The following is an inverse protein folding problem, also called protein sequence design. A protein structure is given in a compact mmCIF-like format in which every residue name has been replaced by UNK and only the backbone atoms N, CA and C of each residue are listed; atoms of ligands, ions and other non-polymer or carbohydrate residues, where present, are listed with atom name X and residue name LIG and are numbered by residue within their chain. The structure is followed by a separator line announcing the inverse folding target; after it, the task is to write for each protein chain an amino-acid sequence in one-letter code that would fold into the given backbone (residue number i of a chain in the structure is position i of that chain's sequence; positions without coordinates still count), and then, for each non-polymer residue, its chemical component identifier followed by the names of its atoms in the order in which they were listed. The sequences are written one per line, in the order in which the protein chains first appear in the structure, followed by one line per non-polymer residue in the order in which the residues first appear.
data_IF_668570280359
#
_entry.id   IF_668570280359
#
_cell.length_a   1.000
_cell.length_b   1.000
_cell.length_c   1.000
_cell.angle_alpha   90.00
_cell.angle_beta   90.00
_cell.angle_gamma   90.00
#
_symmetry.space_group_name_H-M   'P 1'
#
loop_
_entity.id
_entity.type
_entity.pdbx_description
1 polymer ?
#
# COMPACT_ATOMS: atom_id res chain seq x y z
N UNK A 1 19.60 -11.54 -15.80
CA UNK A 1 18.84 -10.62 -16.09
C UNK A 1 18.70 -9.64 -14.63
N UNK A 2 19.30 -8.51 -14.15
CA UNK A 2 18.63 -7.65 -13.60
C UNK A 2 17.30 -7.30 -13.22
N UNK A 3 16.80 -8.00 -11.86
CA UNK A 3 15.45 -7.69 -11.45
C UNK A 3 15.30 -6.47 -11.35
N UNK A 4 14.55 -5.95 -12.38
CA UNK A 4 14.05 -4.56 -11.68
C UNK A 4 13.16 -4.34 -10.78
N UNK A 5 13.81 -3.84 -10.10
CA UNK A 5 13.87 -3.57 -8.23
C UNK A 5 12.21 -2.79 -8.20
N UNK A 6 10.94 -3.02 -7.06
CA UNK A 6 10.03 -2.11 -7.14
C UNK A 6 10.18 -1.24 -6.11
N UNK A 7 10.03 0.46 -6.51
CA UNK A 7 10.55 1.37 -5.83
C UNK A 7 8.88 1.71 -5.51
N UNK A 8 8.42 1.23 -3.98
CA UNK A 8 6.92 1.62 -3.63
C UNK A 8 6.82 2.89 -2.84
N UNK A 9 5.77 4.29 -3.16
CA UNK A 9 5.33 4.97 -1.85
C UNK A 9 4.39 4.86 -1.29
N UNK A 10 4.25 5.06 -0.07
CA UNK A 10 2.65 5.85 0.52
C UNK A 10 2.42 7.24 0.44
N UNK A 11 1.03 7.66 -0.82
CA UNK A 11 0.78 9.18 -1.02
C UNK A 11 -0.54 9.09 -0.21
N UNK A 12 -0.84 10.47 0.20
CA UNK A 12 -2.05 10.75 0.86
C UNK A 12 -2.47 11.19 2.60
N UNK A 13 -1.30 11.31 2.99
CA UNK A 13 -0.77 11.59 4.38
C UNK A 13 -0.15 12.96 4.61
N UNK A 14 -0.02 13.56 3.63
CA UNK A 14 -0.04 14.95 3.81
C UNK A 14 -0.41 16.07 2.47
N UNK A 15 -1.16 17.32 2.66
CA UNK A 15 -1.49 18.11 1.93
C UNK A 15 -0.27 18.54 1.25
N UNK A 16 0.95 19.32 1.63
CA UNK A 16 1.72 19.49 1.19
C UNK A 16 2.71 18.54 0.26
N UNK A 17 2.45 17.34 0.17
CA UNK A 17 3.21 16.21 -0.66
C UNK A 17 2.90 16.14 -2.03
N UNK A 18 2.22 17.37 -2.59
CA UNK A 18 2.22 17.26 -3.74
C UNK A 18 0.83 16.54 -4.69
N UNK A 19 0.12 16.74 -5.40
CA UNK A 19 -0.67 15.76 -6.44
C UNK A 19 0.05 14.41 -6.18
N UNK A 20 -1.23 13.10 -6.34
CA UNK A 20 -0.82 11.79 -7.07
C UNK A 20 -0.12 11.77 -8.30
N UNK A 21 -0.21 12.39 -9.29
CA UNK A 21 0.19 12.70 -10.63
C UNK A 21 1.78 13.22 -10.41
N UNK A 22 2.29 14.30 -10.08
CA UNK A 22 3.27 15.02 -9.19
C UNK A 22 4.13 13.66 -8.62
N UNK A 23 3.86 12.77 -7.79
CA UNK A 23 4.39 11.59 -7.08
C UNK A 23 4.74 10.60 -8.26
N UNK A 24 3.79 10.55 -9.30
CA UNK A 24 4.19 9.73 -10.48
C UNK A 24 5.37 10.37 -11.68
N UNK A 25 4.97 11.76 -11.87
CA UNK A 25 5.86 12.47 -12.49
C UNK A 25 7.41 11.94 -12.41
N UNK A 26 7.35 12.39 -10.85
CA UNK A 26 8.91 11.88 -10.61
C UNK A 26 9.42 10.94 -11.65
N UNK A 27 9.20 9.59 -11.86
CA UNK A 27 9.13 8.48 -12.08
C UNK A 27 10.09 8.08 -11.11
N UNK A 28 10.27 8.19 -10.16
CA UNK A 28 11.04 7.26 -8.62
C UNK A 28 10.55 6.42 -8.63
N UNK A 29 8.79 6.05 -8.54
CA UNK A 29 8.15 5.33 -8.06
C UNK A 29 7.65 4.10 -9.14
N UNK A 30 7.44 3.12 -9.19
CA UNK A 30 6.95 1.96 -9.82
C UNK A 30 5.51 1.20 -9.14
N UNK A 31 5.52 1.86 -7.77
CA UNK A 31 3.96 1.61 -7.46
C UNK A 31 3.78 2.91 -6.65
N UNK A 32 2.71 3.26 -6.38
CA UNK A 32 1.91 4.19 -5.39
C UNK A 32 1.03 3.70 -4.98
N UNK A 33 1.22 3.72 -3.26
CA UNK A 33 -0.29 3.39 -2.62
C UNK A 33 -1.01 5.01 -1.80
N UNK A 34 -2.19 4.99 -2.18
CA UNK A 34 -3.10 5.92 -1.74
C UNK A 34 -3.84 5.15 -0.28
N UNK A 35 -3.45 6.08 0.55
CA UNK A 35 -3.71 5.98 2.27
C UNK A 35 -4.37 6.93 2.55
N UNK A 36 -5.55 6.88 3.59
CA UNK A 36 -6.04 5.22 3.50
C UNK A 36 -7.59 5.59 3.30
N UNK A 37 -8.39 4.11 3.14
CA UNK A 37 -9.82 4.40 3.52
C UNK A 37 -9.55 3.55 5.22
N UNK A 38 -9.87 4.40 5.36
CA UNK A 38 -9.94 4.10 6.97
C UNK A 38 -11.24 3.68 7.63
N UNK A 39 -12.26 3.76 7.14
CA UNK A 39 -12.95 3.58 7.97
C UNK A 39 -14.39 2.50 7.21
N UNK A 40 -14.06 1.16 7.92
CA UNK A 40 -15.13 0.15 7.22
C UNK A 40 -15.53 -0.58 7.86
N UNK A 41 -16.35 -1.37 7.48
CA UNK A 41 -16.75 -2.49 8.20
C UNK A 41 -17.84 -2.72 8.91
N UNK A 42 -18.41 -1.39 9.50
CA UNK A 42 -19.39 -1.44 10.16
C UNK A 42 -20.69 -0.19 9.16
N UNK A 43 -20.99 -0.90 8.24
CA UNK A 43 -21.69 -0.22 7.49
C UNK A 43 -21.87 1.39 6.74
N UNK A 44 -20.20 2.11 7.28
CA UNK A 44 -20.03 3.09 6.54
C UNK A 44 -18.33 2.77 5.95
N UNK A 45 -18.22 3.53 4.96
CA UNK A 45 -17.39 3.66 4.28
C UNK A 45 -16.78 5.09 3.73
N UNK A 46 -15.49 4.93 4.39
CA UNK A 46 -14.95 6.71 3.68
C UNK A 46 -13.45 7.09 3.45
N UNK A 47 -12.73 7.53 2.64
CA UNK A 47 -11.27 7.72 2.49
C UNK A 47 -10.57 8.97 3.67
N UNK A 48 -9.92 8.91 4.34
CA UNK A 48 -9.25 9.50 4.92
C UNK A 48 -7.63 10.25 3.91
N UNK A 49 -7.45 11.21 2.73
CA UNK A 49 -6.27 11.79 2.38
C UNK A 49 -6.01 13.16 2.52
N UNK A 50 -6.22 13.18 3.94
CA UNK A 50 -5.47 14.26 4.97
C UNK A 50 -5.74 15.95 3.70
N UNK A 51 -6.94 15.92 3.62
CA UNK A 51 -7.57 17.40 3.10
C UNK A 51 -6.67 17.62 1.16
N UNK A 52 -6.43 16.40 0.37
CA UNK A 52 -6.79 15.99 -0.95
C UNK A 52 -7.85 16.44 -1.31
N UNK A 53 -8.03 17.12 -2.38
CA UNK A 53 -9.38 16.44 -3.08
C UNK A 53 -9.41 15.50 -3.93
N UNK A 54 -9.97 15.02 -3.02
CA UNK A 54 -10.87 13.15 -3.68
C UNK A 54 -11.19 13.15 -5.27
N UNK A 55 -11.97 14.69 -5.71
CA UNK A 55 -12.39 14.16 -6.94
C UNK A 55 -11.65 14.33 -7.96
N UNK A 56 -10.41 15.07 -7.40
CA UNK A 56 -9.25 15.59 -8.09
C UNK A 56 -7.99 14.07 -8.49
N UNK A 57 -8.07 13.59 -8.03
CA UNK A 57 -7.49 12.08 -7.64
C UNK A 57 -7.40 11.03 -8.80
N UNK A 58 -8.85 11.07 -9.28
CA UNK A 58 -9.35 9.83 -10.02
C UNK A 58 -8.77 9.90 -11.18
N UNK A 59 -8.13 11.75 -11.92
CA UNK A 59 -7.54 11.87 -13.02
C UNK A 59 -6.28 11.88 -12.85
N UNK A 60 -5.56 11.57 -11.77
CA UNK A 60 -4.19 11.57 -11.59
C UNK A 60 -4.25 9.87 -11.43
N UNK A 61 -4.96 8.48 -11.36
CA UNK A 61 -4.93 7.67 -11.07
C UNK A 61 -4.31 7.15 -12.38
N UNK A 62 -5.39 7.84 -13.31
CA UNK A 62 -5.42 7.40 -14.68
C UNK A 62 -3.88 8.14 -15.75
N UNK A 63 -3.55 8.49 -15.05
CA UNK A 63 -2.30 9.48 -15.69
C UNK A 63 -0.99 8.57 -15.18
N UNK A 64 -1.00 7.99 -14.02
CA UNK A 64 -0.15 6.81 -12.72
C UNK A 64 -0.19 5.88 -14.09
N UNK A 65 -1.34 5.62 -14.14
CA UNK A 65 -1.19 4.15 -14.51
C UNK A 65 -0.98 4.14 -16.10
N UNK A 66 -1.51 4.67 -17.30
CA UNK A 66 -1.88 5.12 -18.52
C UNK A 66 -0.35 5.63 -19.10
N UNK A 67 -0.30 7.36 -18.56
CA UNK A 67 1.21 7.49 -19.09
C UNK A 67 2.81 7.33 -18.39
N UNK A 68 2.73 6.85 -16.92
CA UNK A 68 3.79 6.11 -16.52
C UNK A 68 4.10 4.89 -16.09
N UNK A 69 3.50 3.71 -16.57
CA UNK A 69 3.05 2.37 -15.96
C UNK A 69 3.18 2.71 -15.02
N UNK A 70 2.71 2.98 -14.17
CA UNK A 70 2.90 3.09 -12.38
C UNK A 70 1.61 1.87 -12.28
N UNK A 71 1.79 1.32 -11.14
CA UNK A 71 0.95 0.54 -10.43
C UNK A 71 0.47 1.48 -9.06
N UNK A 72 -1.02 1.58 -9.04
CA UNK A 72 -1.41 2.37 -7.82
C UNK A 72 -2.83 1.11 -7.11
N UNK A 73 -2.06 1.47 -5.98
CA UNK A 73 -3.21 1.04 -4.97
C UNK A 73 -3.85 1.27 -3.89
N UNK A 74 -5.20 0.92 -3.31
CA UNK A 74 -5.75 1.85 -2.62
C UNK A 74 -5.45 1.07 -1.22
N UNK A 75 -4.68 1.44 -0.35
CA UNK A 75 -4.79 0.88 1.16
C UNK A 75 -5.64 1.35 2.07
N UNK A 76 -6.15 -0.52 2.80
CA UNK A 76 -7.10 0.62 3.61
C UNK A 76 -7.07 -0.04 5.09
N UNK A 77 -7.18 0.82 6.50
CA UNK A 77 -6.99 0.59 7.66
C UNK A 77 -5.85 1.98 8.01
N UNK A 78 -4.66 1.90 8.15
CA UNK A 78 -4.18 2.76 8.50
C UNK A 78 -3.92 2.82 9.88
N UNK A 79 -3.21 3.56 11.23
CA UNK A 79 -2.86 3.99 12.59
C UNK A 79 -4.59 4.43 13.11
N UNK A 80 -5.39 4.60 12.50
CA UNK A 80 -6.78 4.87 13.00
C UNK A 80 -7.47 3.80 13.76
N UNK A 81 -8.65 4.26 14.12
CA UNK A 81 -9.62 2.85 14.74
C UNK A 81 -10.89 2.55 14.35
N UNK A 82 -10.96 3.28 13.56
CA UNK A 82 -13.14 3.19 13.16
C UNK A 82 -12.65 2.19 12.18
N UNK A 83 -12.22 1.41 11.68
CA UNK A 83 -12.47 -0.32 11.16
C UNK A 83 -11.96 -1.43 12.03
N UNK A 84 -12.95 -2.59 11.43
CA UNK A 84 -12.90 -3.93 11.84
C UNK A 84 -13.55 -4.90 11.02
N UNK A 85 -13.83 -5.84 11.29
CA UNK A 85 -14.06 -7.02 10.26
C UNK A 85 -14.64 -8.08 11.02
N UNK A 86 -15.92 -7.88 12.17
CA UNK A 86 -15.82 -9.01 13.14
C UNK A 86 -17.15 -9.43 12.35
N UNK A 87 -17.36 -9.87 11.19
CA UNK A 87 -18.06 -11.23 10.82
C UNK A 87 -17.28 -11.41 9.38
N UNK A 88 -17.43 -13.03 8.77
CA UNK A 88 -18.05 -12.87 7.44
C UNK A 88 -18.58 -11.82 6.64
N UNK A 89 -19.85 -11.50 7.05
CA UNK A 89 -20.41 -10.79 6.26
C UNK A 89 -19.65 -9.47 6.24
N UNK A 90 -19.24 -8.71 7.28
CA UNK A 90 -18.48 -7.93 7.31
C UNK A 90 -17.49 -7.53 6.14
N UNK A 91 -16.88 -8.89 6.26
CA UNK A 91 -15.30 -9.19 5.14
C UNK A 91 -16.18 -9.14 3.51
N UNK A 92 -17.44 -9.82 3.10
CA UNK A 92 -17.99 -9.74 2.21
C UNK A 92 -18.95 -8.37 1.48
N UNK A 93 -19.22 -7.40 2.88
CA UNK A 93 -19.84 -6.22 2.44
C UNK A 93 -18.53 -5.50 2.27
N UNK A 94 -17.71 -5.28 3.18
CA UNK A 94 -16.41 -4.52 2.35
C UNK A 94 -15.97 -4.74 1.09
N UNK A 95 -15.47 -5.91 1.12
CA UNK A 95 -15.27 -6.54 -0.15
C UNK A 95 -16.00 -5.59 -1.43
N UNK A 96 -17.22 -6.18 -1.30
CA UNK A 96 -18.43 -5.62 -2.67
C UNK A 96 -18.33 -4.02 -2.67
N UNK A 97 -18.12 -3.32 -1.69
CA UNK A 97 -17.91 -1.94 -1.59
C UNK A 97 -16.44 -1.40 -2.19
N UNK A 98 -15.57 -2.45 -1.91
CA UNK A 98 -14.43 -1.76 -2.69
C UNK A 98 -14.69 -1.68 -4.67
N UNK A 99 -15.03 -3.13 -4.28
CA UNK A 99 -15.22 -3.90 -5.68
C UNK A 99 -16.28 -2.81 -6.78
N UNK A 100 -17.34 -1.40 -6.19
CA UNK A 100 -18.33 -1.05 -6.45
C UNK A 100 -17.84 0.42 -6.32
N UNK A 101 -17.29 0.99 -5.55
CA UNK A 101 -16.50 2.00 -5.38
C UNK A 101 -15.44 2.89 -5.97
N UNK A 102 -13.89 1.79 -5.99
CA UNK A 102 -12.56 1.57 -6.29
C UNK A 102 -12.02 0.67 -7.66
N UNK A 103 -12.67 -0.51 -7.54
CA UNK A 103 -12.60 -1.34 -8.43
C UNK A 103 -13.08 -1.35 -9.55
N UNK A 104 -13.13 -2.60 -10.19
CA UNK A 104 -13.92 -2.40 -11.89
C UNK A 104 -15.21 -2.96 -11.57
N UNK A 105 -15.97 -2.68 -10.53
CA UNK A 105 -17.53 -2.69 -10.12
C UNK A 105 -18.33 -1.18 -10.56
N UNK A 106 -19.37 -1.84 -10.34
CA UNK A 106 -20.23 -0.04 -10.49
C UNK A 106 -21.68 -0.04 -10.26
N UNK A 107 -21.99 -0.44 -8.92
CA UNK A 107 -23.56 -0.52 -8.87
C UNK A 107 -24.53 0.68 -8.91
N UNK A 108 -25.24 0.64 -8.98
CA UNK A 108 -26.35 1.88 -9.48
C UNK A 108 -26.24 2.09 -7.70
N UNK A 109 -26.44 3.22 -7.55
CA UNK A 109 -26.45 3.92 -6.15
C UNK A 109 -25.22 3.84 -5.01
N UNK A 110 -23.92 2.84 -5.40
CA UNK A 110 -22.40 3.34 -5.20
C UNK A 110 -21.85 4.41 -5.73
N UNK A 111 -21.52 5.42 -4.33
CA UNK A 111 -20.93 6.81 -4.94
C UNK A 111 -19.39 6.29 -5.12
N UNK A 112 -18.49 6.34 -5.97
CA UNK A 112 -17.39 6.56 -6.47
C UNK A 112 -16.06 7.42 -6.40
N UNK A 113 -15.84 7.98 -5.07
CA UNK A 113 -14.91 8.79 -5.07
C UNK A 113 -13.88 9.26 -5.86
N UNK A 114 -13.38 8.39 -6.65
CA UNK A 114 -12.08 8.53 -7.15
C UNK A 114 -12.60 8.79 -9.10
N UNK A 115 -14.40 9.09 -8.90
CA UNK A 115 -15.31 8.73 -9.77
C UNK A 115 -15.23 7.39 -10.94
N UNK A 116 -14.95 7.74 -12.56
CA UNK A 116 -14.59 6.56 -12.60
C UNK A 116 -13.10 5.53 -12.96
N UNK A 117 -12.20 6.32 -12.05
CA UNK A 117 -10.99 5.95 -12.41
C UNK A 117 -11.05 4.79 -11.08
N UNK A 118 -10.11 3.60 -11.71
CA UNK A 118 -10.49 2.00 -11.08
C UNK A 118 -8.64 1.81 -10.42
N UNK A 119 -8.47 1.58 -9.65
CA UNK A 119 -6.81 1.08 -9.13
C UNK A 119 -6.71 -0.56 -9.02
N UNK A 120 -5.41 -0.50 -9.32
CA UNK A 120 -4.81 -1.91 -9.62
C UNK A 120 -4.89 -2.92 -8.77
N UNK A 121 -5.38 -2.42 -7.51
CA UNK A 121 -5.60 -3.19 -5.95
C UNK A 121 -6.00 -2.71 -5.10
N UNK A 122 -5.50 -3.78 -3.72
CA UNK A 122 -5.87 -3.45 -2.14
C UNK A 122 -4.75 -3.37 -1.70
N UNK A 123 -4.28 -2.70 -0.78
CA UNK A 123 -2.96 -2.70 0.20
C UNK A 123 -3.84 -3.13 1.79
N UNK A 124 -3.44 -4.18 2.14
CA UNK A 124 -3.74 -4.39 4.22
C UNK A 124 -2.86 -3.69 4.53
N UNK A 125 -3.10 -2.49 5.21
CA UNK A 125 -2.46 -1.87 6.34
C UNK A 125 -3.15 -1.95 7.49
N UNK A 126 -3.14 -3.01 8.28
CA UNK A 126 -3.83 -3.35 9.92
C UNK A 126 -3.39 -3.49 10.58
N UNK A 127 -3.59 -2.36 11.52
CA UNK A 127 -2.92 -1.97 12.83
C UNK A 127 -3.79 -1.97 14.04
N UNK A 128 -5.06 -1.28 13.46
CA UNK A 128 -6.15 -1.58 14.55
C UNK A 128 -7.27 -2.58 13.63
N UNK A 129 -7.83 -3.05 14.38
CA UNK A 129 -9.59 -3.67 14.30
C UNK A 129 -9.36 -5.34 14.66
N UNK A 130 -8.75 -5.91 14.71
CA UNK A 130 -8.69 -7.12 15.47
C UNK A 130 -8.16 -7.88 14.62
N UNK A 131 -7.93 -9.09 14.44
CA UNK A 131 -7.47 -10.49 13.69
C UNK A 131 -8.35 -10.98 12.78
N UNK A 132 -10.01 -10.95 12.83
CA UNK A 132 -10.95 -11.93 11.94
C UNK A 132 -11.12 -11.72 10.89
N UNK A 133 -11.59 -12.49 10.31
CA UNK A 133 -11.70 -12.03 8.68
C UNK A 133 -11.13 -11.35 7.56
N UNK A 134 -9.53 -10.99 7.61
CA UNK A 134 -8.60 -10.40 6.56
C UNK A 134 -8.71 -11.41 5.88
N UNK A 135 -8.53 -12.91 5.83
CA UNK A 135 -8.68 -13.72 4.99
C UNK A 135 -10.01 -13.92 4.16
N UNK A 136 -10.76 -13.87 4.54
CA UNK A 136 -12.07 -13.67 3.70
C UNK A 136 -12.05 -12.34 2.87
N UNK A 137 -11.87 -11.62 3.29
CA UNK A 137 -11.85 -10.37 3.12
C UNK A 137 -10.79 -10.42 1.50
N UNK A 138 -9.23 -10.57 1.74
CA UNK A 138 -8.63 -11.41 0.70
C UNK A 138 -9.26 -12.27 -0.34
N UNK A 139 -9.60 -13.17 0.10
CA UNK A 139 -10.64 -14.34 -0.77
C UNK A 139 -11.83 -13.81 -1.74
N UNK A 140 -12.30 -12.83 -0.79
CA UNK A 140 -13.42 -12.36 -2.01
C UNK A 140 -12.65 -11.06 -2.76
N UNK A 141 -11.73 -10.55 -2.63
CA UNK A 141 -10.87 -9.49 -3.43
C UNK A 141 -10.46 -10.11 -4.40
N UNK A 142 -9.79 -11.30 -4.62
CA UNK A 142 -9.11 -12.17 -5.58
C UNK A 142 -10.12 -12.53 -6.37
N UNK A 143 -11.34 -13.03 -6.16
CA UNK A 143 -12.14 -13.21 -7.17
C UNK A 143 -12.70 -11.92 -8.54
N UNK A 144 -11.96 -10.37 -8.08
CA UNK A 144 -12.32 -9.35 -9.00
C UNK A 144 -10.98 -9.06 -9.55
N UNK A 145 -11.53 -7.89 -10.42
CA UNK A 145 -10.11 -7.43 -11.37
C UNK A 145 -9.86 -5.79 -11.21
N UNK A 146 -8.59 -5.21 -11.89
CA UNK A 146 -7.96 -4.51 -11.51
C UNK A 146 -8.59 -3.41 -12.33
N UNK A 147 -7.84 -2.62 -12.41
CA UNK A 147 -8.30 -1.21 -13.68
C UNK A 147 -7.83 -1.95 -14.82
N UNK A 148 -6.91 -2.71 -15.12
CA UNK A 148 -6.45 -3.60 -16.87
C UNK A 148 -8.16 -4.47 -16.66
N UNK A 149 -9.50 -4.38 -17.01
CA UNK A 149 -10.49 -5.16 -16.63
C UNK A 149 -9.78 -6.88 -16.87
N UNK A 150 -9.05 -7.23 -17.81
CA UNK A 150 -8.22 -8.59 -17.53
C UNK A 150 -7.24 -9.04 -16.52
N UNK A 151 -6.69 -8.24 -16.00
CA UNK A 151 -6.07 -8.80 -15.09
C UNK A 151 -6.60 -8.53 -13.56
N UNK A 152 -6.19 -10.13 -12.76
CA UNK A 152 -6.85 -9.86 -10.91
C UNK A 152 -6.16 -8.17 -10.62
N UNK A 153 -6.91 -8.51 -9.61
CA UNK A 153 -7.02 -7.48 -8.08
C UNK A 153 -5.38 -8.05 -7.95
N UNK A 154 -4.65 -6.43 -7.72
CA UNK A 154 -3.33 -6.93 -6.83
C UNK A 154 -3.32 -6.88 -5.38
N UNK A 155 -3.31 -7.68 -4.88
CA UNK A 155 -3.41 -7.75 -3.32
C UNK A 155 -2.17 -7.41 -2.74
N UNK A 156 -1.60 -6.52 -1.97
CA UNK A 156 -0.38 -6.19 -0.93
C UNK A 156 -0.86 -6.19 0.09
N UNK A 157 -0.19 -6.31 1.63
CA UNK A 157 -0.17 -6.67 2.50
C UNK A 157 1.00 -5.35 2.92
N UNK A 158 1.04 -4.71 4.08
CA UNK A 158 1.97 -3.62 4.59
C UNK A 158 1.63 -4.19 6.40
N UNK A 159 2.90 -4.86 6.57
CA UNK A 159 2.85 -5.29 7.85
C UNK A 159 4.13 -5.04 8.61
N UNK A 160 3.78 -4.68 10.22
CA UNK A 160 4.35 -4.63 10.97
C UNK A 160 5.57 -5.29 11.30
N UNK A 161 7.02 -5.29 11.41
CA UNK A 161 7.89 -6.05 11.75
C UNK A 161 7.61 -6.68 13.57
N UNK A 162 6.77 -7.67 13.73
CA UNK A 162 6.63 -7.93 15.07
C UNK A 162 6.72 -9.44 15.54
N UNK A 163 6.59 -9.79 16.60
CA UNK A 163 7.08 -11.44 17.05
C UNK A 163 5.91 -12.00 17.63
N UNK A 164 5.37 -11.63 16.25
CA UNK A 164 3.66 -12.95 16.30
C UNK A 164 2.23 -11.91 16.96
N UNK A 165 2.29 -10.62 17.16
CA UNK A 165 1.30 -10.02 17.76
C UNK A 165 0.52 -9.48 16.15
N UNK A 166 1.10 -9.64 15.05
CA UNK A 166 -0.14 -8.98 14.46
C UNK A 166 -0.91 -9.92 13.03
N UNK A 167 -2.02 -10.74 13.98
CA UNK A 167 -2.53 -11.93 13.40
C UNK A 167 -3.62 -11.34 12.62
N UNK A 168 -3.90 -10.28 12.38
CA UNK A 168 -4.57 -9.88 11.30
C UNK A 168 -4.62 -9.91 10.20
N UNK A 169 -2.79 -9.15 9.58
CA UNK A 169 -2.51 -9.28 8.44
C UNK A 169 -1.72 -11.09 8.10
N UNK A 170 -1.46 -12.03 9.00
CA UNK A 170 -0.86 -13.18 9.43
C UNK A 170 -2.19 -14.28 8.55
N UNK A 171 -3.27 -13.36 8.99
CA UNK A 171 -4.59 -14.32 8.59
C UNK A 171 -4.87 -14.25 6.89
N UNK A 172 -4.65 -13.15 6.67
CA UNK A 172 -5.01 -12.90 5.02
C UNK A 172 -3.48 -13.41 4.17
N UNK A 173 -1.99 -13.48 4.50
CA UNK A 173 -1.07 -13.83 4.10
C UNK A 173 -1.22 -15.78 3.91
N UNK A 174 -1.87 -16.00 5.16
CA UNK A 174 -1.83 -17.19 5.34
C UNK A 174 -2.65 -18.19 3.69
N UNK A 175 -4.16 -17.07 3.04
CA UNK A 175 -4.52 -17.42 1.83
C UNK A 175 -3.51 -17.95 0.90
N UNK A 176 -2.21 -17.69 0.68
CA UNK A 176 -1.21 -17.08 -0.37
C UNK A 176 -2.01 -16.29 -1.68
N UNK A 177 -2.87 -15.02 -1.05
CA UNK A 177 -3.41 -14.51 -2.48
C UNK A 177 -2.45 -13.23 -2.41
N UNK A 178 -1.27 -12.54 -1.11
CA UNK A 178 -0.38 -11.31 -1.16
C UNK A 178 0.05 -12.08 -2.11
N UNK A 179 0.29 -11.05 -3.21
CA UNK A 179 1.20 -11.14 -4.16
C UNK A 179 2.57 -10.25 -3.59
N UNK A 180 2.22 -9.12 -3.02
CA UNK A 180 3.49 -8.55 -2.26
C UNK A 180 3.42 -8.42 -0.80
N UNK A 181 4.43 -8.24 -0.05
CA UNK A 181 4.58 -7.81 1.55
C UNK A 181 5.09 -6.68 1.70
N UNK A 182 5.33 -5.52 1.89
CA UNK A 182 5.68 -4.65 2.66
C UNK A 182 5.87 -4.66 3.95
N UNK A 183 7.27 -4.97 4.68
CA UNK A 183 7.65 -5.02 6.07
C UNK A 183 8.61 -4.19 6.48
N UNK A 184 7.49 -3.20 7.37
CA UNK A 184 7.92 -1.90 8.07
C UNK A 184 8.98 -1.95 9.18
N UNK A 185 9.88 -2.28 8.26
CA UNK A 185 11.40 -2.11 9.57
C UNK A 185 11.93 -0.26 10.29
N UNK A 186 10.38 -0.30 11.03
CA UNK A 186 10.86 1.00 11.60
C UNK A 186 9.47 0.66 12.89
N UNK A 187 9.65 1.80 13.50
CA UNK A 187 8.88 2.09 15.04
C UNK A 187 8.63 0.34 15.71
N UNK A 188 9.01 -0.35 15.19
CA UNK A 188 9.03 -1.89 15.92
C UNK A 188 10.51 -2.23 16.18
N UNK A 189 11.17 -2.85 17.51
CA UNK A 189 12.07 -3.40 17.67
C UNK A 189 13.17 -4.73 17.35
N UNK A 190 12.20 -5.73 16.86
CA UNK A 190 12.67 -7.11 16.66
C UNK A 190 11.63 -7.77 15.15
N UNK A 191 12.77 -8.10 14.75
CA UNK A 191 12.19 -8.63 12.99
C UNK A 191 12.80 -10.26 13.35
N UNK A 192 12.09 -11.36 13.19
CA UNK A 192 12.75 -12.50 12.55
C UNK A 192 12.28 -12.83 11.31
N UNK A 193 13.36 -13.23 11.14
CA UNK A 193 13.60 -13.62 9.44
C UNK A 193 12.91 -14.42 8.46
N UNK A 194 11.85 -12.68 7.90
CA UNK A 194 11.63 -13.01 6.23
C UNK A 194 11.88 -12.34 5.44
N UNK A 195 12.66 -12.42 4.16
CA UNK A 195 11.85 -12.88 3.04
C UNK A 195 10.59 -11.51 2.28
N UNK A 196 11.24 -10.78 2.28
CA UNK A 196 10.28 -9.80 2.19
C UNK A 196 11.15 -8.07 1.75
N UNK A 197 10.02 -7.25 1.08
CA UNK A 197 10.10 -5.81 1.09
C UNK A 197 10.51 -5.27 1.67
N UNK A 198 11.58 -4.60 1.75
CA UNK A 198 12.40 -3.58 3.21
C UNK A 198 11.44 -2.23 3.37
N UNK A 199 10.60 -2.24 4.10
CA UNK A 199 9.69 -1.10 3.84
C UNK A 199 10.35 -0.16 5.40
N UNK A 200 10.99 1.16 4.72
CA UNK A 200 11.64 2.19 5.40
C UNK A 200 11.32 3.46 5.37
N UNK A 201 11.92 4.12 6.84
CA UNK A 201 11.36 5.63 6.66
C UNK A 201 11.91 6.19 5.63
N UNK A 202 11.04 7.39 4.86
CA UNK A 202 11.75 8.17 3.88
C UNK A 202 12.75 9.06 4.51
N UNK A 203 12.68 9.26 5.75
CA UNK A 203 13.61 10.59 6.28
C UNK A 203 13.48 9.95 8.11
N UNK A 204 14.66 10.62 8.59
CA UNK A 204 14.71 10.32 9.84
C UNK A 204 14.10 11.11 10.79
N UNK A 205 13.15 11.24 10.54
CA UNK A 205 11.92 11.62 11.26
C UNK A 205 10.46 11.17 11.19
N UNK A 206 10.89 10.02 10.01
CA UNK A 206 9.03 9.47 9.57
C UNK A 206 8.63 8.43 10.71
N UNK A 207 9.75 7.85 11.38
CA UNK A 207 9.50 6.78 12.47
C UNK A 207 10.04 7.33 13.46
N UNK A 208 9.86 6.45 14.76
CA UNK A 208 10.78 6.69 15.90
C UNK A 208 12.60 5.73 16.09
N UNK A 209 12.51 5.26 14.84
CA UNK A 209 13.58 4.61 14.72
C UNK A 209 13.29 3.94 13.16
N UNK A 210 14.73 2.87 12.76
CA UNK A 210 14.37 2.71 11.86
C UNK A 210 15.02 2.97 10.54
N UNK A 211 14.95 4.34 10.52
CA UNK A 211 15.78 5.57 9.25
C UNK A 211 16.96 4.69 9.28
N UNK A 212 17.88 4.68 8.00
CA UNK A 212 18.69 3.95 7.37
C UNK A 212 19.28 4.92 6.38
N UNK A 213 20.52 5.40 6.63
CA UNK A 213 21.36 6.93 5.92
C UNK A 213 21.48 6.09 4.29
N UNK A 214 20.48 6.46 3.26
CA UNK A 214 20.49 6.28 1.33
C UNK A 214 22.23 5.74 1.21
N UNK A 215 23.25 5.69 1.47
CA UNK A 215 24.45 5.27 1.34
C UNK A 215 24.54 4.39 1.76
N UNK A 216 24.30 4.41 3.23
CA UNK A 216 24.81 2.79 3.65
C UNK A 216 23.77 1.56 3.50
N UNK A 217 22.44 2.25 3.23
CA UNK A 217 21.16 1.43 2.86
C UNK A 217 21.98 0.87 1.48
N UNK A 218 21.95 1.26 0.40
CA UNK A 218 22.64 0.87 -0.54
C UNK A 218 24.55 0.28 -0.69
N UNK A 219 25.79 0.67 -0.02
CA UNK A 219 26.14 -0.26 0.27
C UNK A 219 26.17 -1.53 1.64
N UNK A 220 25.42 -1.54 2.60
CA UNK A 220 25.54 -2.53 3.20
C UNK A 220 24.69 -3.13 3.65
N UNK A 221 22.63 -2.66 2.86
CA UNK A 221 21.75 -3.55 3.23
C UNK A 221 21.30 -4.10 1.63
N UNK A 222 21.70 -3.34 0.40
CA UNK A 222 20.73 -3.65 -0.50
C UNK A 222 21.50 -5.44 -0.96
N UNK A 223 23.14 -5.35 -0.87
CA UNK A 223 23.68 -6.54 -1.34
C UNK A 223 23.15 -7.78 -0.37
N UNK A 224 23.08 -7.64 0.82
CA UNK A 224 22.25 -8.33 1.25
C UNK A 224 20.60 -9.23 1.19
N UNK A 225 19.73 -7.82 1.03
CA UNK A 225 18.35 -8.34 0.55
C UNK A 225 18.28 -8.83 -0.78
N UNK A 226 19.41 -8.08 -1.86
CA UNK A 226 18.95 -8.69 -3.45
C UNK A 226 19.85 -10.36 -3.66
N UNK A 227 20.31 -10.80 -2.78
CA UNK A 227 21.05 -12.00 -2.20
C UNK A 227 19.34 -12.92 -2.20
N UNK A 228 18.42 -12.68 -1.56
CA UNK A 228 17.17 -13.16 -1.55
C UNK A 228 16.24 -13.61 -2.34
N UNK A 229 16.16 -14.59 -2.60
CA UNK A 229 14.92 -15.24 -3.79
C UNK A 229 14.16 -14.28 -4.05
N UNK A 230 13.65 -14.09 -3.23
CA UNK A 230 12.28 -13.16 -2.73
C UNK A 230 12.01 -11.68 -1.98
N UNK A 231 13.37 -11.08 -2.24
CA UNK A 231 13.33 -9.64 -2.27
C UNK A 231 12.82 -9.19 -3.95
N UNK A 232 11.71 -8.30 -3.68
CA UNK A 232 11.25 -7.83 -4.94
C UNK A 232 11.52 -5.97 -4.45
N UNK A 233 12.05 -5.69 -3.54
CA UNK A 233 12.63 -3.79 -3.54
C UNK A 233 11.93 -3.32 -2.32
N UNK A 234 11.53 -1.64 -1.99
CA UNK A 234 12.02 -1.06 -1.13
C UNK A 234 10.45 -0.50 -1.06
N UNK A 235 10.03 -0.45 0.82
CA UNK A 235 9.13 0.13 0.14
C UNK A 235 9.45 1.86 1.17
N UNK A 236 8.80 2.87 0.62
CA UNK A 236 8.89 4.15 1.32
C UNK A 236 7.49 4.59 2.10
N UNK A 237 7.51 4.98 3.44
CA UNK A 237 6.90 5.72 4.11
C UNK A 237 7.67 6.95 4.56
N UNK A 238 7.64 8.32 3.65
CA UNK A 238 5.86 8.44 2.61
C UNK A 238 6.43 9.13 1.62
N UNK A 239 5.39 10.01 0.78
CA UNK A 239 5.57 10.42 -0.36
C UNK A 239 5.90 12.22 -0.12
N UNK A 240 5.49 12.56 1.12
CA UNK A 240 5.95 13.61 2.23
C UNK A 240 7.37 14.16 2.14
N UNK A 241 7.62 13.13 2.92
CA UNK A 241 9.13 12.87 3.63
C UNK A 241 10.07 12.87 2.46
N UNK A 242 9.82 11.87 1.22
CA UNK A 242 10.44 11.40 0.43
C UNK A 242 10.88 12.62 -0.91
N UNK A 243 9.69 13.76 -0.63
CA UNK A 243 9.88 15.29 -1.46
C UNK A 243 10.96 15.84 -0.85
N UNK A 244 10.75 15.93 0.34
CA UNK A 244 11.75 16.79 1.07
C UNK A 244 13.47 15.92 1.25
N UNK A 245 13.72 14.96 1.19
CA UNK A 245 15.15 13.85 1.78
C UNK A 245 14.94 13.84 -0.05
N UNK A 246 14.55 13.21 -0.84
CA UNK A 246 14.92 12.86 -1.81
C UNK A 246 15.85 10.95 -1.88
N UNK A 247 14.91 10.57 -0.90
CA UNK A 247 15.81 9.32 -0.49
C UNK A 247 15.37 8.17 -1.71
N UNK A 248 13.98 8.27 -2.29
CA UNK A 248 13.71 7.19 -3.24
C UNK A 248 14.67 7.55 -4.65
N UNK A 249 14.94 8.94 -4.92
CA UNK A 249 15.69 9.49 -5.85
C UNK A 249 17.12 9.15 -5.71
N UNK A 250 17.44 8.94 -4.70
CA UNK A 250 19.18 8.40 -4.21
C UNK A 250 19.04 7.02 -4.29
N UNK A 251 17.93 6.53 -4.50
CA UNK A 251 18.39 4.51 -4.01
C UNK A 251 17.83 4.33 -5.81
N UNK A 252 16.83 4.71 -6.61
CA UNK A 252 16.04 4.25 -7.32
C UNK A 252 17.30 3.69 -8.44
N UNK A 253 18.59 4.20 -8.57
CA UNK A 253 18.96 3.55 -9.38
C UNK A 253 20.13 2.43 -9.32
N UNK A 254 19.79 2.04 -8.20
CA UNK A 254 20.60 0.41 -7.35
C UNK A 254 20.07 0.21 -6.81
N UNK A 255 18.79 -0.01 -6.50
CA UNK A 255 17.73 -1.13 -5.89
C UNK A 255 17.16 -2.03 -7.47
#
# INVERSE_FOLDING_TARGET
MPKFVTLTVFWGRNKEEGSLREACDTGVYTTVIISFFSVFGHGKYWPDLSGHDVAAVGADIKHCQQAKNVTVLLSIGGDGDKYSLPTAKSAKDVAGYLWDAYLGGGRKGVFRPFGEAVVDGIDLYIDHGGSANYDKLATHLSGHRGASGNKPVVLTATVRCMDGQETSSEAALATGLIGRLHVRFYNDTMCPNASVFVGLPAAWNAASDGWVNPASFVFDVVPLVQGTPNYGGVMLWNRYLDKRSSYGLTIKGIV
#
